data_IF_611330815850
#
_entry.id   IF_611330815850
#
_cell.length_a   1.000
_cell.length_b   1.000
_cell.length_c   1.000
_cell.angle_alpha   90.00
_cell.angle_beta   90.00
_cell.angle_gamma   90.00
#
_symmetry.space_group_name_H-M   'P 1'
#
loop_
_entity.id
_entity.type
_entity.pdbx_description
1 polymer ?
#
# COMPACT_ATOMS: atom_id res chain seq x y z
N UNK A 1 2.21 9.02 7.68
CA UNK A 1 1.93 8.72 9.49
C UNK A 1 2.66 10.15 9.99
N UNK A 2 3.85 10.21 10.09
CA UNK A 2 4.15 11.45 10.26
C UNK A 2 3.47 12.94 10.47
N UNK A 3 2.84 12.76 9.37
CA UNK A 3 2.08 14.37 8.93
C UNK A 3 0.74 13.95 9.79
N UNK A 4 -0.03 12.95 9.63
CA UNK A 4 -0.93 12.50 10.47
C UNK A 4 -1.07 12.92 12.00
N UNK A 5 -0.39 12.20 12.24
CA UNK A 5 0.05 12.36 13.77
C UNK A 5 0.49 14.01 13.83
N UNK A 6 1.14 14.56 12.87
CA UNK A 6 1.31 16.26 13.32
C UNK A 6 -0.45 17.02 13.16
N UNK A 7 -1.01 16.80 12.13
CA UNK A 7 -2.49 17.14 11.82
C UNK A 7 -3.26 17.11 12.97
N UNK A 8 -3.61 15.95 13.51
CA UNK A 8 -4.24 15.85 14.70
C UNK A 8 -4.08 16.01 16.07
N UNK A 9 -2.32 16.16 16.62
CA UNK A 9 -2.18 16.22 17.36
C UNK A 9 -2.16 17.78 17.77
N UNK A 10 -2.02 18.87 16.35
CA UNK A 10 -2.25 20.30 16.62
C UNK A 10 -3.59 20.51 16.82
N UNK A 11 -4.28 19.57 15.74
CA UNK A 11 -6.26 20.12 15.73
C UNK A 11 -6.48 19.88 17.64
N UNK A 12 -5.63 19.21 18.31
CA UNK A 12 -6.24 18.99 19.75
C UNK A 12 -5.62 19.75 20.71
N UNK A 13 -5.00 20.93 20.04
CA UNK A 13 -4.36 21.99 20.84
C UNK A 13 -2.96 21.37 21.30
N UNK A 14 -2.14 20.44 20.81
CA UNK A 14 -0.61 20.29 21.07
C UNK A 14 0.32 21.40 20.14
N UNK A 15 0.84 21.62 20.77
CA UNK A 15 2.08 22.31 20.27
C UNK A 15 2.95 21.31 19.16
N UNK A 16 3.37 21.50 18.18
CA UNK A 16 3.79 20.22 17.06
C UNK A 16 4.62 21.09 16.42
N UNK A 17 5.97 20.29 16.34
CA UNK A 17 6.96 20.50 15.48
C UNK A 17 7.25 19.46 14.42
N UNK A 18 7.73 19.40 13.08
CA UNK A 18 8.04 18.77 12.19
C UNK A 18 9.52 18.95 11.87
N UNK A 19 10.44 18.06 12.08
CA UNK A 19 11.73 18.16 11.46
C UNK A 19 11.95 17.20 10.39
N UNK A 20 11.89 17.42 8.71
CA UNK A 20 12.12 16.63 7.89
C UNK A 20 13.56 17.22 7.47
N UNK A 21 14.13 15.80 7.12
CA UNK A 21 15.50 16.36 6.36
C UNK A 21 15.67 16.83 5.35
N UNK A 22 14.76 15.95 4.14
CA UNK A 22 14.47 16.63 3.07
C UNK A 22 13.75 17.86 2.76
N UNK A 23 14.19 18.76 1.49
CA UNK A 23 13.59 20.11 1.55
C UNK A 23 12.13 20.02 1.08
N UNK A 24 11.60 18.95 1.22
CA UNK A 24 10.15 18.76 0.98
C UNK A 24 9.45 17.66 1.82
N UNK A 25 8.40 17.58 2.73
CA UNK A 25 7.89 16.82 3.04
C UNK A 25 6.93 15.59 2.15
N UNK A 26 6.72 14.10 2.73
CA UNK A 26 6.16 13.44 2.09
C UNK A 26 6.58 11.94 2.29
N UNK A 27 7.82 11.68 2.43
CA UNK A 27 9.15 10.56 2.82
C UNK A 27 8.43 9.59 1.40
N UNK A 28 8.23 8.63 1.09
CA UNK A 28 7.55 7.72 0.02
C UNK A 28 6.89 8.39 -0.66
N UNK A 29 5.49 8.89 0.13
CA UNK A 29 4.23 9.43 -0.67
C UNK A 29 4.81 11.02 -1.65
N UNK A 30 5.87 11.15 -2.69
CA UNK A 30 5.64 11.91 -3.16
C UNK A 30 4.94 11.93 -4.64
N UNK A 31 5.32 13.53 -5.04
CA UNK A 31 4.84 13.69 -7.19
C UNK A 31 6.83 14.17 -7.30
N UNK A 32 6.53 13.84 -8.24
CA UNK A 32 7.31 14.57 -8.94
C UNK A 32 7.00 14.82 -10.75
N UNK A 33 7.89 16.05 -10.85
CA UNK A 33 7.74 16.64 -12.62
C UNK A 33 9.27 15.37 -12.98
N UNK A 34 8.96 14.36 -13.39
CA UNK A 34 10.04 13.80 -13.35
C UNK A 34 10.83 13.78 -15.30
N UNK A 35 9.85 14.57 -15.85
CA UNK A 35 10.21 14.88 -17.33
C UNK A 35 10.47 16.03 -18.03
N UNK A 36 11.36 16.93 -18.11
CA UNK A 36 11.33 18.03 -18.46
C UNK A 36 10.77 18.63 -19.69
N UNK A 37 10.37 19.82 -19.39
CA UNK A 37 9.47 20.08 -21.16
C UNK A 37 8.04 18.97 -20.78
N UNK A 38 7.34 18.31 -20.03
CA UNK A 38 6.40 17.81 -19.76
C UNK A 38 5.57 17.98 -18.55
N UNK A 39 4.41 18.37 -18.61
CA UNK A 39 3.82 19.07 -17.43
C UNK A 39 2.69 17.82 -16.80
N UNK A 40 3.36 16.90 -16.60
CA UNK A 40 2.80 15.16 -15.67
C UNK A 40 3.97 15.48 -14.56
N UNK A 41 3.02 15.08 -13.35
CA UNK A 41 3.42 15.10 -11.94
C UNK A 41 2.97 13.74 -11.74
N UNK A 42 4.28 12.71 -11.80
CA UNK A 42 3.89 11.64 -11.51
C UNK A 42 4.15 10.84 -9.69
N UNK A 43 3.83 9.89 -9.05
CA UNK A 43 4.00 9.64 -8.06
C UNK A 43 5.92 8.68 -8.47
N UNK A 44 6.20 9.11 -7.42
CA UNK A 44 7.82 8.74 -7.82
C UNK A 44 7.81 7.48 -6.79
N UNK A 45 7.07 7.05 -5.74
CA UNK A 45 7.59 5.98 -5.32
C UNK A 45 5.97 4.89 -4.86
N UNK A 46 5.81 5.37 -4.32
CA UNK A 46 4.23 5.03 -3.68
C UNK A 46 3.40 5.19 -4.43
N UNK A 47 2.36 4.79 -5.62
CA UNK A 47 1.63 5.45 -6.52
C UNK A 47 -0.20 4.87 -6.28
N UNK A 48 -0.61 3.89 -5.16
CA UNK A 48 -2.16 3.59 -5.48
C UNK A 48 -2.21 4.15 -3.33
N UNK A 49 -3.36 4.25 -3.35
CA UNK A 49 -4.01 4.67 -2.10
C UNK A 49 -5.22 3.37 -1.94
N UNK A 50 -4.63 2.47 -0.54
CA UNK A 50 -5.47 1.17 -0.23
C UNK A 50 -6.35 1.82 0.96
N UNK A 51 -4.79 1.78 1.93
CA UNK A 51 -4.97 1.57 3.56
C UNK A 51 -5.47 3.14 3.95
N UNK A 52 -5.25 4.20 3.54
CA UNK A 52 -5.75 5.36 3.71
C UNK A 52 -7.57 5.04 4.44
N UNK A 53 -7.45 4.99 5.68
CA UNK A 53 -9.45 5.50 6.70
C UNK A 53 -9.94 6.81 5.98
N UNK A 54 -11.08 6.33 5.54
CA UNK A 54 -11.94 7.45 4.97
C UNK A 54 -12.41 8.95 6.48
N UNK A 55 -12.34 8.09 7.53
CA UNK A 55 -12.19 9.06 8.48
C UNK A 55 -10.72 10.16 8.77
N UNK A 56 -9.83 9.46 8.23
CA UNK A 56 -8.35 10.46 8.23
C UNK A 56 -8.80 11.52 7.64
N UNK A 57 -9.31 11.09 6.08
CA UNK A 57 -9.68 12.40 5.30
C UNK A 57 -11.38 13.11 5.43
N UNK A 58 -11.87 12.66 6.59
CA UNK A 58 -12.99 13.56 6.80
C UNK A 58 -12.08 14.14 8.01
N UNK A 59 -11.91 13.54 8.99
CA UNK A 59 -11.39 14.12 10.62
C UNK A 59 -10.50 15.60 9.89
N UNK A 60 -9.53 15.26 9.39
CA UNK A 60 -8.43 16.63 8.61
C UNK A 60 -9.11 17.35 7.83
N UNK A 61 -10.34 17.44 6.62
CA UNK A 61 -10.72 17.53 5.69
C UNK A 61 -10.20 18.18 4.68
N UNK A 62 -9.52 16.73 4.14
CA UNK A 62 -8.04 16.56 2.98
C UNK A 62 -9.09 16.71 2.05
N UNK A 63 -8.24 17.87 1.38
CA UNK A 63 -8.87 17.85 -0.15
C UNK A 63 -8.41 16.96 -1.31
N UNK A 64 -8.63 16.10 -1.07
CA UNK A 64 -7.82 14.23 -1.95
C UNK A 64 -9.01 13.82 -2.70
N UNK A 65 -8.29 13.99 -4.14
CA UNK A 65 -9.72 13.25 -4.89
C UNK A 65 -8.71 11.98 -5.63
N UNK A 66 -9.70 10.59 -5.00
CA UNK A 66 -8.93 9.76 -5.33
C UNK A 66 -9.95 9.12 -6.79
N UNK A 67 -9.42 8.16 -8.08
CA UNK A 67 -10.17 7.44 -8.51
C UNK A 67 -10.48 5.99 -8.78
N UNK A 68 -11.13 5.45 -8.50
CA UNK A 68 -11.01 3.76 -8.77
C UNK A 68 -10.64 3.64 -9.52
N UNK A 69 -9.59 2.47 -10.05
CA UNK A 69 -9.21 1.40 -11.08
C UNK A 69 -10.27 0.84 -11.72
N UNK A 70 -10.41 1.03 -12.94
CA UNK A 70 -11.34 -0.08 -13.39
C UNK A 70 -10.79 -1.63 -13.75
N UNK A 71 -9.45 -1.39 -14.26
CA UNK A 71 -8.96 -2.58 -14.92
C UNK A 71 -8.24 -3.15 -13.37
N UNK A 72 -8.18 -4.31 -12.90
CA UNK A 72 -7.36 -4.78 -12.21
C UNK A 72 -5.87 -5.39 -12.69
N UNK A 73 -5.79 -6.17 -13.34
CA UNK A 73 -4.56 -6.89 -14.30
C UNK A 73 -5.16 -7.22 -16.06
N UNK A 74 -4.01 -7.51 -16.50
CA UNK A 74 -3.97 -7.98 -18.03
C UNK A 74 -2.89 -8.89 -17.51
N UNK A 75 -2.72 -10.64 -17.94
CA UNK A 75 -1.73 -11.45 -17.63
C UNK A 75 -1.62 -12.22 -18.96
N UNK A 76 -0.98 -12.18 -19.62
CA UNK A 76 -0.31 -12.73 -21.26
C UNK A 76 -0.14 -14.44 -20.45
N UNK A 77 -0.27 -14.78 -21.23
CA UNK A 77 0.04 -16.81 -21.01
C UNK A 77 1.21 -16.60 -21.90
N UNK A 78 2.59 -17.34 -20.90
CA UNK A 78 3.78 -16.93 -21.49
C UNK A 78 3.76 -18.15 -22.32
N UNK A 79 2.88 -18.83 -21.96
CA UNK A 79 3.45 -20.44 -23.73
C UNK A 79 2.34 -19.52 -24.61
N UNK A 80 1.17 -19.16 -24.59
CA UNK A 80 0.65 -18.45 -25.79
C UNK A 80 0.61 -16.62 -25.67
N UNK A 81 0.90 -16.07 -26.23
CA UNK A 81 1.16 -14.58 -25.58
C UNK A 81 0.44 -14.02 -26.68
N UNK A 82 0.08 -14.44 -27.76
CA UNK A 82 -1.33 -14.30 -28.48
C UNK A 82 -2.87 -14.26 -27.26
N UNK A 83 -2.49 -14.89 -26.46
CA UNK A 83 -3.67 -15.20 -25.20
C UNK A 83 -3.49 -14.17 -23.82
N UNK A 84 -4.41 -13.61 -23.80
CA UNK A 84 -4.06 -13.25 -22.16
C UNK A 84 -5.33 -13.21 -21.32
N UNK A 85 -5.66 -12.86 -20.29
CA UNK A 85 -6.53 -12.68 -19.13
C UNK A 85 -6.90 -11.01 -18.67
N UNK A 86 -7.59 -10.47 -19.53
CA UNK A 86 -7.94 -8.75 -18.74
C UNK A 86 -9.37 -9.14 -17.60
N UNK A 87 -8.60 -8.48 -16.17
CA UNK A 87 -9.52 -8.18 -15.30
C UNK A 87 -10.38 -6.77 -14.95
N UNK A 88 -11.54 -6.72 -15.75
CA UNK A 88 -12.09 -5.42 -15.93
C UNK A 88 -13.45 -5.52 -14.79
N UNK A 89 -13.39 -4.47 -13.92
CA UNK A 89 -14.71 -4.08 -13.05
C UNK A 89 -15.32 -3.71 -13.76
N UNK A 90 -15.14 -3.35 -14.86
CA UNK A 90 -16.72 -2.31 -15.79
C UNK A 90 -17.18 -3.21 -16.48
N UNK A 91 -16.67 -4.84 -16.94
CA UNK A 91 -17.49 -6.00 -17.36
C UNK A 91 -16.92 -6.91 -17.32
N UNK A 92 -17.80 -7.44 -16.17
CA UNK A 92 -17.85 -8.41 -15.41
C UNK A 92 -18.15 -9.73 -16.48
N UNK A 93 -18.95 -9.93 -17.33
CA UNK A 93 -19.24 -10.68 -18.41
C UNK A 93 -18.44 -11.20 -19.25
N UNK A 94 -17.19 -9.82 -19.96
CA UNK A 94 -16.10 -9.76 -20.73
C UNK A 94 -15.11 -11.14 -19.74
N UNK A 95 -14.64 -10.41 -18.83
CA UNK A 95 -14.09 -11.18 -17.73
C UNK A 95 -14.43 -12.65 -17.38
N UNK A 96 -15.50 -12.97 -17.52
CA UNK A 96 -16.20 -14.25 -17.18
C UNK A 96 -15.52 -14.91 -18.14
N UNK A 97 -16.40 -14.68 -19.75
CA UNK A 97 -15.72 -15.19 -20.90
C UNK A 97 -14.18 -15.35 -21.07
N UNK A 98 -12.84 -14.23 -20.52
CA UNK A 98 -11.56 -14.15 -20.51
C UNK A 98 -11.12 -15.64 -19.33
N UNK A 99 -11.99 -15.71 -18.37
CA UNK A 99 -11.65 -16.87 -17.61
C UNK A 99 -11.47 -18.16 -18.80
N UNK A 100 -12.99 -18.10 -18.79
CA UNK A 100 -13.45 -19.37 -19.88
C UNK A 100 -12.49 -19.68 -21.46
N UNK A 101 -12.33 -18.38 -21.79
CA UNK A 101 -11.39 -18.47 -22.73
C UNK A 101 -9.98 -19.17 -22.64
N UNK A 102 -9.27 -18.85 -21.14
CA UNK A 102 -8.03 -19.07 -20.80
C UNK A 102 -7.61 -20.66 -20.04
N UNK A 103 -8.99 -21.47 -19.55
CA UNK A 103 -8.96 -21.87 -18.77
C UNK A 103 -9.61 -23.44 -19.65
N UNK A 104 -10.21 -22.81 -20.03
CA UNK A 104 -11.58 -24.06 -21.01
C UNK A 104 -12.47 -24.43 -20.68
N UNK A 105 -13.20 -23.55 -19.21
CA UNK A 105 -14.30 -23.47 -18.23
C UNK A 105 -14.82 -22.36 -17.72
N UNK A 106 -16.08 -22.67 -17.21
CA UNK A 106 -16.34 -21.03 -15.91
C UNK A 106 -16.53 -21.42 -14.56
N UNK A 107 -15.78 -22.65 -14.15
CA UNK A 107 -15.25 -23.32 -13.25
C UNK A 107 -14.44 -22.08 -12.41
N UNK A 108 -13.01 -21.68 -13.64
CA UNK A 108 -12.66 -20.84 -12.30
C UNK A 108 -12.89 -19.61 -11.94
N UNK A 109 -13.74 -18.93 -12.81
CA UNK A 109 -14.45 -17.65 -12.68
C UNK A 109 -15.18 -17.79 -11.68
N UNK A 110 -16.00 -19.02 -11.39
CA UNK A 110 -16.56 -19.14 -10.13
C UNK A 110 -16.33 -19.35 -8.98
N UNK A 111 -14.75 -19.93 -8.78
CA UNK A 111 -13.82 -19.99 -7.73
C UNK A 111 -13.18 -18.89 -7.17
N UNK A 112 -12.69 -17.88 -8.78
CA UNK A 112 -12.19 -16.67 -8.01
C UNK A 112 -13.75 -15.90 -7.16
N UNK A 113 -14.69 -15.64 -8.30
CA UNK A 113 -16.15 -15.25 -7.31
C UNK A 113 -16.24 -15.42 -5.61
N UNK A 114 -16.19 -16.79 -5.42
CA UNK A 114 -16.38 -17.43 -4.18
C UNK A 114 -15.02 -16.77 -2.83
N UNK A 115 -13.93 -17.40 -3.75
CA UNK A 115 -12.35 -16.59 -2.97
C UNK A 115 -12.85 -15.45 -2.94
N UNK A 116 -12.53 -14.26 -3.77
CA UNK A 116 -12.26 -13.10 -3.22
C UNK A 116 -13.67 -12.34 -2.55
N UNK A 117 -15.07 -12.65 -2.92
CA UNK A 117 -15.69 -12.51 -2.09
C UNK A 117 -15.71 -13.18 -0.24
N UNK A 118 -14.91 -14.26 0.03
CA UNK A 118 -14.13 -14.48 1.23
C UNK A 118 -13.60 -13.54 2.01
N UNK A 119 -12.41 -13.27 0.70
CA UNK A 119 -11.48 -11.98 0.81
C UNK A 119 -12.23 -10.90 1.42
N UNK A 120 -13.00 -10.68 0.91
CA UNK A 120 -13.73 -8.90 1.01
C UNK A 120 -14.54 -9.27 2.53
N UNK A 121 -15.08 -10.15 2.65
CA UNK A 121 -15.93 -10.55 3.80
C UNK A 121 -14.65 -10.37 4.63
N UNK A 122 -13.65 -10.87 5.22
CA UNK A 122 -12.47 -10.79 6.09
C UNK A 122 -12.56 -9.12 6.31
N UNK A 123 -12.31 -8.80 4.88
CA UNK A 123 -11.69 -6.76 4.63
C UNK A 123 -12.66 -5.96 5.39
N UNK A 124 -13.74 -6.11 5.29
CA UNK A 124 -14.77 -5.67 5.72
C UNK A 124 -15.23 -5.59 7.37
N UNK A 125 -14.42 -6.34 7.72
CA UNK A 125 -14.35 -6.45 9.52
C UNK A 125 -13.38 -6.08 10.19
N UNK A 126 -12.25 -6.59 9.32
CA UNK A 126 -10.76 -6.12 9.91
C UNK A 126 -10.21 -4.52 9.59
N UNK A 127 -10.76 -4.22 8.42
CA UNK A 127 -10.46 -2.66 7.99
C UNK A 127 -10.66 -1.67 9.00
N UNK A 128 -12.32 -2.11 9.67
CA UNK A 128 -12.72 -0.99 10.93
C UNK A 128 -11.95 -0.52 11.66
N UNK A 129 -11.15 -2.33 12.14
CA UNK A 129 -10.15 -2.02 13.33
C UNK A 129 -8.59 -1.56 13.48
N UNK A 130 -8.42 -1.09 12.39
CA UNK A 130 -6.68 0.03 11.64
C UNK A 130 -6.92 1.31 12.43
N UNK A 131 -7.59 1.77 12.93
CA UNK A 131 -8.20 3.34 13.77
C UNK A 131 -8.25 2.91 15.07
N UNK A 132 -8.37 1.37 15.32
CA UNK A 132 -8.52 1.44 17.24
C UNK A 132 -7.32 1.01 17.53
N UNK A 133 -7.48 0.49 18.97
CA UNK A 133 -6.08 0.22 19.60
C UNK A 133 -5.90 -1.51 19.12
N UNK A 134 -4.85 -1.96 18.89
CA UNK A 134 -4.26 -3.66 18.72
C UNK A 134 -5.43 -4.39 19.66
N UNK A 135 -6.20 -5.13 19.05
CA UNK A 135 -6.77 -5.97 18.93
C UNK A 135 -5.79 -7.42 19.54
N UNK A 136 -6.57 -8.16 20.00
CA UNK A 136 -5.89 -9.67 20.13
C UNK A 136 -6.25 -10.78 18.83
N UNK A 137 -5.48 -11.51 18.37
CA UNK A 137 -5.11 -12.57 17.35
C UNK A 137 -7.05 -13.19 17.36
N UNK A 138 -7.06 -13.69 18.15
CA UNK A 138 -8.60 -14.33 19.07
C UNK A 138 -9.66 -13.55 18.36
N UNK A 139 -9.41 -12.02 19.48
CA UNK A 139 -10.68 -11.63 18.73
C UNK A 139 -11.22 -11.19 17.79
N UNK A 140 -10.05 -10.62 16.65
CA UNK A 140 -9.89 -10.66 15.40
C UNK A 140 -10.51 -11.80 14.65
N UNK A 141 -10.31 -12.90 14.94
CA UNK A 141 -10.76 -13.93 14.70
C UNK A 141 -12.46 -14.21 14.98
N UNK A 142 -12.33 -14.24 16.15
CA UNK A 142 -14.05 -14.05 16.46
C UNK A 142 -14.69 -12.90 15.79
N UNK A 143 -14.04 -11.54 15.23
CA UNK A 143 -14.70 -10.73 14.47
C UNK A 143 -15.15 -11.07 13.04
N UNK A 144 -14.42 -11.55 12.16
CA UNK A 144 -14.04 -12.39 11.10
C UNK A 144 -15.17 -13.70 11.09
N UNK A 145 -15.08 -14.26 12.26
CA UNK A 145 -16.67 -15.01 12.34
C UNK A 145 -16.41 -16.16 11.18
N UNK A 146 -15.07 -16.55 10.58
CA UNK A 146 -15.14 -17.89 9.58
C UNK A 146 -13.85 -17.99 10.04
N UNK A 147 -13.68 -19.47 10.78
CA UNK A 147 -12.62 -19.86 11.28
C UNK A 147 -11.89 -20.13 9.84
N UNK A 148 -12.63 -21.17 8.76
CA UNK A 148 -11.76 -21.61 7.84
C UNK A 148 -11.23 -20.65 6.82
N UNK A 149 -11.24 -19.58 6.92
CA UNK A 149 -10.96 -18.30 6.10
C UNK A 149 -9.81 -17.81 7.23
N UNK A 150 -10.03 -17.29 8.22
CA UNK A 150 -9.12 -17.43 9.67
C UNK A 150 -8.20 -18.33 9.31
N UNK A 151 -8.04 -19.76 8.77
CA UNK A 151 -6.92 -20.61 9.58
C UNK A 151 -6.25 -20.71 7.74
N UNK A 152 -6.85 -20.46 6.94
CA UNK A 152 -6.37 -20.53 5.17
C UNK A 152 -5.41 -19.23 5.32
N UNK A 153 -6.05 -17.86 5.78
CA UNK A 153 -5.09 -16.64 5.38
C UNK A 153 -4.30 -16.07 6.48
N UNK A 154 -4.68 -17.14 7.36
CA UNK A 154 -3.70 -16.32 8.55
C UNK A 154 -2.73 -17.17 8.96
N UNK A 155 -3.15 -18.44 9.36
CA UNK A 155 -2.20 -19.67 10.14
C UNK A 155 -2.11 -20.30 9.23
N UNK A 156 -2.04 -20.60 7.86
CA UNK A 156 -1.39 -21.47 6.93
C UNK A 156 -0.95 -20.99 5.68
N UNK A 157 0.62 -21.16 4.75
CA UNK A 157 0.77 -20.68 3.95
C UNK A 157 -0.42 -20.61 2.53
N UNK A 158 -0.62 -19.50 2.23
CA UNK A 158 -1.27 -18.93 1.23
C UNK A 158 -1.38 -19.86 0.38
N UNK A 159 0.21 -20.35 -0.39
CA UNK A 159 0.32 -21.47 -1.94
C UNK A 159 -1.25 -22.74 -1.17
N UNK A 160 -1.31 -22.84 -0.08
CA UNK A 160 -2.60 -24.34 -0.12
C UNK A 160 -3.74 -23.84 -0.17
N UNK A 161 -4.26 -22.64 0.09
CA UNK A 161 -5.51 -22.26 -0.38
C UNK A 161 -5.81 -22.43 -1.92
N UNK A 162 -4.74 -21.28 -2.31
CA UNK A 162 -4.28 -21.75 -3.63
C UNK A 162 -4.61 -22.34 -4.33
N UNK A 163 -3.96 -23.59 -3.97
CA UNK A 163 -4.05 -25.29 -4.53
C UNK A 163 -5.00 -25.70 -4.78
N UNK A 164 -6.16 -25.56 -3.25
CA UNK A 164 -7.39 -26.14 -3.29
C UNK A 164 -8.39 -25.22 -3.99
N UNK A 165 -8.07 -24.10 -3.94
CA UNK A 165 -9.50 -22.84 -5.04
C UNK A 165 -9.59 -23.10 -6.36
N UNK A 166 -8.24 -22.95 -6.68
CA UNK A 166 -8.12 -22.96 -8.54
C UNK A 166 -7.14 -23.96 -8.65
N UNK A 167 -7.62 -24.27 -9.90
CA UNK A 167 -7.22 -25.46 -10.84
C UNK A 167 -5.64 -25.09 -11.65
N UNK A 168 -6.30 -23.69 -12.07
CA UNK A 168 -5.42 -23.14 -13.16
C UNK A 168 -4.17 -22.70 -12.91
N UNK A 169 -2.82 -22.81 -12.79
CA UNK A 169 -1.65 -22.27 -12.35
C UNK A 169 -1.73 -20.36 -12.89
N UNK A 170 -2.49 -20.17 -13.95
CA UNK A 170 -1.76 -18.82 -14.25
C UNK A 170 -3.23 -18.17 -13.22
N UNK A 171 -4.25 -18.45 -13.46
CA UNK A 171 -5.14 -17.78 -11.82
C UNK A 171 -4.23 -17.77 -10.87
N UNK A 172 -3.62 -19.14 -10.45
CA UNK A 172 -2.98 -19.18 -9.08
C UNK A 172 -1.87 -17.62 -9.32
N UNK A 173 -1.48 -17.49 -10.29
CA UNK A 173 -0.30 -16.70 -10.55
C UNK A 173 -0.56 -15.22 -10.23
N UNK A 174 -2.08 -14.84 -11.01
CA UNK A 174 -2.88 -13.95 -10.97
C UNK A 174 -2.86 -13.17 -9.10
N UNK A 175 -3.68 -14.05 -8.37
CA UNK A 175 -3.76 -13.83 -7.03
C UNK A 175 -2.49 -13.87 -6.36
N UNK A 176 -1.13 -14.52 -6.60
CA UNK A 176 -0.25 -14.36 -5.84
C UNK A 176 0.69 -13.32 -6.20
N UNK A 177 0.12 -12.59 -7.08
CA UNK A 177 1.02 -11.44 -7.37
C UNK A 177 0.69 -10.36 -6.01
N UNK A 178 -1.20 -10.20 -5.42
CA UNK A 178 -0.83 -9.27 -3.61
C UNK A 178 -0.22 -10.04 -2.78
N UNK A 179 0.17 -11.33 -3.13
CA UNK A 179 1.21 -12.02 -1.93
C UNK A 179 3.07 -11.69 -2.14
N UNK A 180 3.12 -11.54 -3.42
CA UNK A 180 4.85 -11.27 -3.57
C UNK A 180 5.24 -9.97 -3.64
N UNK A 181 4.01 -9.15 -4.10
CA UNK A 181 4.90 -7.75 -4.46
C UNK A 181 4.82 -6.73 -3.26
N UNK A 182 6.60 -6.47 -3.29
CA UNK A 182 6.92 -6.00 -2.34
C UNK A 182 7.74 -6.82 -1.15
N UNK A 183 7.71 -8.36 -1.64
CA UNK A 183 8.38 -9.01 -0.09
C UNK A 183 8.93 -9.87 -0.99
N UNK A 184 10.08 -10.67 -0.71
CA UNK A 184 11.11 -12.09 -0.63
C UNK A 184 11.07 -12.98 -0.03
N UNK A 185 9.16 -13.33 -0.39
CA UNK A 185 8.50 -14.16 0.20
C UNK A 185 8.30 -15.58 -0.56
N UNK A 186 7.84 -17.09 -0.20
CA UNK A 186 7.98 -17.73 -0.81
C UNK A 186 6.33 -18.34 -0.57
N UNK A 187 5.30 -18.89 -2.13
CA UNK A 187 4.39 -18.92 -1.81
C UNK A 187 3.91 -19.77 -0.24
N UNK A 188 4.82 -20.88 0.01
CA UNK A 188 4.70 -22.11 1.09
C UNK A 188 5.52 -21.57 1.94
N UNK A 189 6.00 -20.02 2.17
CA UNK A 189 6.92 -20.01 3.65
C UNK A 189 6.06 -20.66 4.97
N UNK A 190 6.63 -20.63 5.70
CA UNK A 190 5.92 -21.01 6.85
C UNK A 190 6.25 -19.93 8.04
N UNK A 191 6.83 -18.98 7.79
CA UNK A 191 7.28 -17.55 7.84
C UNK A 191 5.44 -16.57 8.04
N UNK A 192 4.76 -17.04 6.85
CA UNK A 192 3.83 -16.45 6.20
C UNK A 192 3.84 -14.74 6.19
N UNK A 193 4.96 -14.62 5.71
CA UNK A 193 5.48 -12.91 5.10
C UNK A 193 4.35 -12.65 4.05
N UNK A 194 4.18 -13.92 3.15
CA UNK A 194 3.08 -14.42 1.80
C UNK A 194 2.05 -13.59 1.70
N UNK A 195 1.49 -14.03 3.56
CA UNK A 195 0.03 -13.90 3.94
C UNK A 195 0.14 -12.17 4.57
N UNK A 196 0.64 -11.74 5.05
CA UNK A 196 0.86 -10.48 5.29
C UNK A 196 1.06 -9.59 4.50
N UNK A 197 1.51 -9.83 3.22
CA UNK A 197 1.91 -9.11 2.30
C UNK A 197 0.08 -9.06 1.38
N UNK A 198 -0.77 -10.18 1.15
CA UNK A 198 -1.52 -10.37 0.49
C UNK A 198 -2.94 -9.75 1.11
N UNK A 199 -3.10 -10.10 2.72
CA UNK A 199 -3.61 -9.63 3.72
C UNK A 199 -3.32 -7.80 3.37
N UNK A 200 -2.52 -7.44 4.01
CA UNK A 200 -1.94 -5.78 3.87
C UNK A 200 -2.55 -5.40 2.05
N UNK A 201 -3.06 -5.93 1.17
CA UNK A 201 -3.13 -5.35 -0.67
C UNK A 201 -4.65 -5.62 -0.72
N UNK A 202 -5.27 -6.25 0.59
CA UNK A 202 -6.55 -6.60 0.24
C UNK A 202 -7.69 -5.86 1.32
N UNK A 203 -6.76 -5.73 2.41
CA UNK A 203 -7.89 -5.61 3.36
C UNK A 203 -8.57 -4.17 3.16
N UNK A 204 -7.83 -2.98 2.57
CA UNK A 204 -7.73 -1.99 2.06
C UNK A 204 -9.04 -1.42 1.99
N UNK A 205 -9.91 -0.13 2.73
CA UNK A 205 -11.38 0.14 2.56
C UNK A 205 -12.03 -0.39 2.96
N UNK A 206 -12.00 -1.72 3.48
CA UNK A 206 -12.69 -2.83 3.49
C UNK A 206 -12.78 -3.86 2.10
N UNK A 207 -12.59 -3.19 1.11
CA UNK A 207 -13.18 -3.60 -0.21
C UNK A 207 -12.21 -4.22 -1.03
N UNK A 208 -10.93 -4.10 -0.70
CA UNK A 208 -9.19 -4.49 -1.13
C UNK A 208 -9.37 -3.81 -2.41
N UNK A 209 -9.59 -2.49 -2.62
CA UNK A 209 -10.12 -1.35 -4.00
C UNK A 209 -8.92 -0.33 -3.91
N UNK A 210 -7.64 -0.62 -5.42
CA UNK A 210 -7.23 0.57 -5.00
C UNK A 210 -7.34 1.98 -6.11
N UNK A 211 -7.36 2.84 -5.46
CA UNK A 211 -7.34 4.18 -6.02
C UNK A 211 -6.40 4.93 -6.08
N UNK A 212 -6.61 5.55 -7.19
CA UNK A 212 -5.27 6.33 -7.62
C UNK A 212 -5.99 8.47 -7.37
N UNK A 213 -4.70 8.92 -6.68
CA UNK A 213 -4.85 10.10 -6.21
C UNK A 213 -5.07 10.86 -7.81
N UNK A 214 -5.48 11.76 -7.59
CA UNK A 214 -5.37 12.61 -8.58
C UNK A 214 -4.31 13.73 -8.61
N UNK A 215 -2.86 14.26 -9.41
CA UNK A 215 -1.99 14.99 -8.95
C UNK A 215 -0.76 13.86 -8.21
N UNK A 216 -1.06 12.39 -8.23
CA UNK A 216 0.28 11.55 -7.48
C UNK A 216 0.01 11.50 -5.97
N UNK A 217 0.62 10.97 -5.29
CA UNK A 217 0.35 10.92 -3.86
C UNK A 217 1.26 11.76 -2.97
N UNK A 218 1.84 12.44 -3.81
CA UNK A 218 2.14 13.92 -3.00
C UNK A 218 1.02 15.00 -2.92
N UNK A 219 -0.16 15.00 -3.72
CA UNK A 219 -2.00 15.34 -3.25
C UNK A 219 -2.30 15.31 -2.03
N UNK A 220 -2.38 14.13 -1.45
CA UNK A 220 -2.37 13.08 -0.46
C UNK A 220 -1.52 14.21 1.14
N UNK A 221 -0.31 13.69 0.75
CA UNK A 221 0.70 14.42 1.65
C UNK A 221 0.90 15.59 1.72
N UNK A 222 0.46 16.49 0.54
CA UNK A 222 0.30 18.36 0.49
C UNK A 222 -0.82 18.33 1.62
N UNK A 223 -2.15 17.48 1.29
CA UNK A 223 -3.54 17.73 2.09
C UNK A 223 -2.93 17.62 3.45
N UNK A 224 -2.13 16.37 3.63
CA UNK A 224 -1.51 16.45 5.26
C UNK A 224 -0.97 17.25 6.05
N UNK A 225 0.06 18.04 5.24
CA UNK A 225 0.97 18.81 5.52
C UNK A 225 0.06 20.34 6.12
N UNK A 226 -1.06 20.75 4.49
CA UNK A 226 -2.16 21.70 4.78
C UNK A 226 -2.63 21.69 6.20
N UNK A 227 -3.28 20.48 6.55
CA UNK A 227 -4.05 20.19 7.45
C UNK A 227 -3.72 20.72 8.69
N UNK A 228 -2.15 19.90 8.45
CA UNK A 228 -0.95 20.15 10.31
C UNK A 228 -1.19 21.21 10.43
N UNK A 229 -0.20 22.49 9.46
CA UNK A 229 0.06 24.05 9.16
C UNK A 229 -1.58 25.00 9.90
N UNK A 230 -2.49 24.37 9.01
CA UNK A 230 -3.62 24.53 9.73
C UNK A 230 -4.32 24.70 10.78
N UNK A 231 -4.21 23.41 11.75
CA UNK A 231 -3.83 23.09 12.75
C UNK A 231 -3.12 23.47 14.13
N UNK A 232 -2.11 24.52 13.29
CA UNK A 232 -1.13 25.60 14.26
C UNK A 232 0.48 24.31 14.61
N UNK A 233 0.42 23.45 13.68
CA UNK A 233 2.03 22.77 13.94
C UNK A 233 2.85 23.42 12.75
N UNK A 234 3.96 23.56 13.37
CA UNK A 234 5.51 24.37 12.38
C UNK A 234 6.36 23.12 12.18
N UNK A 235 5.95 23.41 10.47
CA UNK A 235 7.09 22.41 9.80
C UNK A 235 8.36 23.28 9.57
N UNK A 236 9.44 22.43 9.76
CA UNK A 236 10.66 22.93 9.01
C UNK A 236 11.13 21.42 8.20
N UNK A 237 11.54 21.38 6.98
CA UNK A 237 12.30 21.05 6.11
C UNK A 237 13.32 21.74 5.89
N UNK A 238 14.60 20.90 5.48
CA UNK A 238 15.79 20.83 5.39
C UNK A 238 16.63 21.22 6.53
N UNK A 239 15.92 20.39 7.71
CA UNK A 239 16.07 20.25 8.93
C UNK A 239 16.55 18.77 9.32
N UNK A 240 17.52 18.11 8.96
CA UNK A 240 18.22 16.78 9.28
C UNK A 240 18.32 16.79 11.18
N UNK A 241 17.47 15.90 12.02
CA UNK A 241 17.64 15.99 12.81
C UNK A 241 18.94 14.70 13.07
N UNK A 242 20.04 14.94 14.29
CA UNK A 242 21.05 14.80 14.14
C UNK A 242 21.01 13.53 15.72
N UNK A 243 20.58 14.02 16.68
CA UNK A 243 20.44 13.33 17.61
C UNK A 243 18.81 13.17 18.48
N UNK A 244 18.73 12.22 19.43
CA UNK A 244 17.32 12.29 20.24
C UNK A 244 17.69 11.95 21.45
N UNK A 245 16.84 12.00 22.44
CA UNK A 245 17.77 11.86 23.63
C UNK A 245 16.18 11.55 24.40
N UNK A 246 15.63 10.17 24.97
CA UNK A 246 15.25 9.69 25.31
C UNK A 246 14.26 10.25 26.42
N UNK A 247 14.96 11.46 27.23
CA UNK A 247 14.28 12.29 27.91
C UNK A 247 13.77 13.78 27.14
N UNK A 248 13.39 13.15 25.80
CA UNK A 248 12.65 14.71 24.96
C UNK A 248 13.41 15.51 24.42
N UNK A 249 14.82 15.23 24.53
CA UNK A 249 15.59 16.61 23.74
C UNK A 249 16.07 15.96 22.39
N UNK A 250 15.48 16.28 20.97
CA UNK A 250 15.50 16.64 20.04
C UNK A 250 16.88 17.34 19.43
N UNK A 251 18.27 17.35 18.83
CA UNK A 251 19.05 18.01 18.27
C UNK A 251 19.42 18.01 17.09
N UNK A 252 19.39 19.23 16.20
CA UNK A 252 19.71 19.53 14.44
C UNK A 252 21.10 20.14 14.44
N UNK A 253 21.12 20.64 13.25
CA UNK A 253 22.26 21.15 13.15
C UNK A 253 21.93 22.80 13.13
N UNK A 254 22.28 23.31 13.91
CA UNK A 254 21.98 25.05 14.33
C UNK A 254 20.64 24.96 15.00
N UNK A 255 20.79 23.80 16.31
CA UNK A 255 19.20 23.69 17.20
C UNK A 255 18.93 22.54 17.89
N UNK A 256 17.71 22.93 18.74
CA UNK A 256 17.13 22.18 19.69
C UNK A 256 16.37 22.31 20.25
N UNK A 257 15.35 21.02 20.46
CA UNK A 257 14.10 21.35 21.31
C UNK A 257 13.73 20.18 21.94
N UNK A 258 13.00 20.84 23.32
CA UNK A 258 12.81 19.75 24.01
C UNK A 258 11.04 19.78 23.84
N UNK A 259 10.84 17.92 23.75
CA UNK A 259 9.02 17.61 23.78
C UNK A 259 9.18 16.73 24.93
N UNK A 260 7.93 16.89 25.46
CA UNK A 260 7.02 15.40 26.23
C UNK A 260 7.07 14.13 25.84
N UNK A 261 6.72 14.49 24.04
CA UNK A 261 6.45 13.02 23.23
C UNK A 261 7.16 13.64 22.02
N UNK A 262 7.99 12.37 21.94
CA UNK A 262 9.01 12.11 20.25
C UNK A 262 7.76 11.35 19.58
N UNK A 263 7.57 11.44 17.89
CA UNK A 263 7.11 11.01 17.16
C UNK A 263 7.84 10.89 16.33
N UNK A 264 8.56 9.29 16.25
CA UNK A 264 9.81 9.00 15.20
C UNK A 264 8.91 8.54 14.07
N UNK A 265 8.89 9.42 12.75
CA UNK A 265 8.00 8.72 11.50
C UNK A 265 10.02 8.43 10.34
N UNK A 266 10.62 7.59 11.15
CA UNK A 266 11.19 7.60 10.12
C UNK A 266 11.20 5.79 10.11
N UNK A 267 12.31 5.18 9.52
CA UNK A 267 12.82 3.55 9.81
C UNK A 267 13.62 3.73 11.23
N UNK A 268 13.06 2.48 11.59
CA UNK A 268 13.34 1.63 12.98
C UNK A 268 15.16 2.08 12.73
N UNK A 269 16.15 1.51 11.92
CA UNK A 269 17.54 1.83 11.80
C UNK A 269 17.72 3.16 11.97
N UNK A 270 17.08 4.24 11.59
CA UNK A 270 17.66 5.76 11.29
C UNK A 270 17.32 5.60 12.90
N UNK A 271 16.02 5.60 13.20
CA UNK A 271 15.84 6.19 14.50
C UNK A 271 17.43 5.78 15.80
N UNK A 272 17.58 4.13 15.57
CA UNK A 272 18.48 3.49 16.45
C UNK A 272 20.04 4.13 16.03
N UNK A 273 20.28 5.42 14.93
CA UNK A 273 21.40 5.71 14.66
C UNK A 273 21.24 7.15 15.65
N UNK A 274 19.63 7.99 15.34
CA UNK A 274 19.75 8.85 16.11
C UNK A 274 20.00 8.83 17.60
N UNK A 275 19.32 7.70 18.64
CA UNK A 275 19.65 7.23 19.83
C UNK A 275 20.69 6.87 20.18
N UNK A 276 21.36 6.18 18.91
CA UNK A 276 22.77 6.11 19.73
C UNK A 276 24.19 7.18 19.69
N UNK A 277 23.37 8.32 18.96
CA UNK A 277 24.28 9.55 19.02
C UNK A 277 24.03 10.10 20.48
N UNK A 278 23.49 10.33 21.30
CA UNK A 278 22.95 10.47 22.77
C UNK A 278 23.63 9.64 23.14
N UNK A 279 23.66 8.07 23.33
CA UNK A 279 24.15 6.74 24.23
C UNK A 279 22.47 6.20 24.68
N UNK A 280 21.62 6.49 23.94
CA UNK A 280 20.83 5.80 24.47
C UNK A 280 20.52 4.35 23.66
N UNK A 281 20.14 3.25 24.52
CA UNK A 281 19.55 2.23 24.19
C UNK A 281 18.42 1.85 22.74
N UNK A 282 19.13 1.24 21.76
CA UNK A 282 18.29 1.15 20.78
C UNK A 282 17.07 0.71 20.82
N UNK A 283 16.06 0.68 20.07
CA UNK A 283 14.78 0.00 19.81
C UNK A 283 14.86 -1.20 19.01
N UNK A 284 14.57 -2.33 19.56
CA UNK A 284 14.28 -3.54 18.80
C UNK A 284 14.32 -3.30 17.32
N UNK A 285 14.77 -3.87 16.43
CA UNK A 285 14.92 -3.85 15.16
C UNK A 285 15.00 -5.25 14.63
N UNK A 286 14.23 -5.86 13.84
CA UNK A 286 14.63 -6.88 12.70
C UNK A 286 15.94 -6.24 11.95
N UNK A 287 16.50 -7.48 11.07
CA UNK A 287 17.80 -7.32 10.41
C UNK A 287 17.15 -5.78 9.22
N UNK A 288 17.53 -5.45 8.87
CA UNK A 288 17.47 -3.82 7.44
C UNK A 288 16.37 -4.82 6.27
N UNK A 289 15.41 -4.52 6.10
CA UNK A 289 14.39 -5.02 5.04
C UNK A 289 15.25 -4.56 3.68
N UNK A 290 15.42 -5.79 2.99
CA UNK A 290 15.82 -5.34 1.81
C UNK A 290 14.72 -5.00 0.63
N UNK A 291 15.08 -4.42 -0.24
CA UNK A 291 14.06 -3.66 -1.11
C UNK A 291 13.64 -4.46 -2.27
N UNK A 292 12.74 -5.55 -2.39
CA UNK A 292 11.52 -6.25 -3.43
C UNK A 292 11.11 -5.30 -4.29
N UNK A 293 11.59 -4.42 -4.42
CA UNK A 293 11.02 -3.63 -5.90
C UNK A 293 11.77 -2.73 -6.55
N UNK A 294 11.56 -2.07 -7.72
CA UNK A 294 12.06 -1.44 -8.91
C UNK A 294 10.98 -0.36 -9.16
N UNK A 295 11.28 0.69 -8.94
CA UNK A 295 9.90 1.79 -9.56
C UNK A 295 10.95 2.09 -10.78
N UNK A 296 10.30 1.67 -12.15
CA UNK A 296 10.64 2.54 -13.53
C UNK A 296 9.43 3.64 -13.58
N UNK A 297 9.56 4.59 -13.85
CA UNK A 297 8.34 5.70 -14.54
C UNK A 297 9.10 5.93 -15.86
N UNK A 298 8.08 5.64 -16.98
CA UNK A 298 8.50 5.82 -18.18
C UNK A 298 7.48 6.98 -19.51
N UNK A 299 8.25 8.27 -20.08
CA UNK A 299 7.71 8.43 -20.62
C UNK A 299 7.68 8.23 -21.97
N UNK A 300 6.63 7.24 -23.09
CA UNK A 300 6.57 7.08 -24.23
C UNK A 300 5.95 7.63 -25.30
N UNK A 301 6.15 7.63 -25.90
CA UNK A 301 5.90 8.54 -27.28
C UNK A 301 3.83 7.64 -27.60
N UNK A 302 4.01 6.41 -27.54
CA UNK A 302 2.68 5.12 -27.64
C UNK A 302 2.72 4.16 -26.80
N UNK A 303 1.46 3.75 -26.16
CA UNK A 303 1.83 2.32 -25.76
C UNK A 303 2.27 1.31 -26.39
N UNK A 304 3.25 0.41 -25.93
CA UNK A 304 3.40 -1.06 -26.86
C UNK A 304 2.11 -1.70 -27.19
N UNK A 305 2.50 -1.99 -28.52
CA UNK A 305 1.73 -3.44 -29.05
C UNK A 305 1.94 -4.39 -27.85
N UNK A 306 -0.11 -4.93 -27.83
CA UNK A 306 -0.13 -6.46 -27.11
C UNK A 306 0.14 -7.81 -28.46
N UNK A 307 0.73 -8.68 -28.26
CA UNK A 307 0.30 -10.03 -29.02
C UNK A 307 -1.07 -10.03 -29.34
N UNK A 308 -1.71 -10.13 -28.00
CA UNK A 308 -3.17 -10.46 -28.10
C UNK A 308 -3.80 -9.24 -28.60
N UNK A 309 -4.15 -8.89 -29.91
CA UNK A 309 -4.91 -8.38 -30.63
C UNK A 309 -6.16 -7.67 -30.50
N UNK A 310 -7.17 -8.47 -29.31
CA UNK A 310 -8.28 -8.40 -29.32
C UNK A 310 -8.41 -7.65 -27.96
N UNK A 311 -7.14 -7.05 -26.94
CA UNK A 311 -6.78 -6.04 -26.07
C UNK A 311 -6.58 -5.04 -26.25
N UNK A 312 -7.26 -4.04 -26.07
CA UNK A 312 -6.84 -2.45 -26.10
C UNK A 312 -5.61 -2.19 -25.18
N UNK A 313 -4.33 -1.90 -25.68
CA UNK A 313 -3.26 -1.59 -24.85
C UNK A 313 -3.67 -0.68 -23.61
N UNK A 314 -4.20 0.22 -24.04
CA UNK A 314 -4.93 1.11 -22.89
C UNK A 314 -5.59 0.46 -21.69
N UNK A 315 -6.37 -0.49 -21.70
CA UNK A 315 -6.75 -1.09 -20.64
C UNK A 315 -5.65 -2.29 -20.14
N UNK A 316 -4.61 -2.46 -20.86
CA UNK A 316 -4.19 -3.75 -20.76
C UNK A 316 -3.30 -2.68 -19.32
N UNK A 317 -2.41 -1.62 -19.68
CA UNK A 317 -1.91 -0.84 -18.77
C UNK A 317 -2.82 0.11 -17.90
N UNK A 318 -3.32 -0.04 -18.11
CA UNK A 318 -4.11 0.70 -16.67
C UNK A 318 -4.39 0.01 -15.50
N UNK A 319 -4.50 -1.26 -15.78
CA UNK A 319 -4.28 -1.85 -14.30
C UNK A 319 -2.57 -2.65 -14.41
N UNK A 320 -2.63 -3.75 -13.41
CA UNK A 320 -1.16 -4.66 -13.13
C UNK A 320 -1.15 -5.08 -14.10
N UNK A 321 0.20 -5.08 -14.93
CA UNK A 321 0.33 -5.91 -16.32
C UNK A 321 1.47 -7.16 -15.85
N UNK A 322 1.21 -8.32 -15.97
CA UNK A 322 1.78 -9.96 -15.03
C UNK A 322 3.16 -10.02 -16.72
#
# INVERSE_FOLDING_TARGET
NGLTAAAYLARAGRRVLVLEAADHVGGAAVSAQAFPGVDARLSRYSYLVSLLPRQVITDLDLDVRLIRRRFSSFTPVPSQPERGLLVDHGDPDGTAAGFTALTGSPTEHAAWQRFYGRVQHLAERVFPTVLEPLRTESDVAALVGDDDLWEALVRRPLSEVLEQEFADDTVRGIVATDALIGTFARMGGADLRQNVCFLYHLIGGGTGDWDVPVGGMGAVTDGLARAAVAGGAEIRTSTRVLAVDPDGLVTWEGGSARASTIHAACAPTVLNTLLAATGAAPVPTEEAPEGAQLKVNMLLSRLPRLRDESVDPAAAFAGTFH
#
